data_IF_522916439584
#
_entry.id   IF_522916439584
#
_cell.length_a   1.000
_cell.length_b   1.000
_cell.length_c   1.000
_cell.angle_alpha   90.00
_cell.angle_beta   90.00
_cell.angle_gamma   90.00
#
_symmetry.space_group_name_H-M   'P 1'
#
loop_
_entity.id
_entity.type
_entity.pdbx_description
1 polymer ?
#
# COMPACT_ATOMS: atom_id res chain seq x y z
N UNK A 1 -9.76 -24.92 15.91
CA UNK A 1 -9.61 -23.34 15.82
C UNK A 1 -8.58 -22.51 15.78
N UNK A 2 -8.13 -21.96 14.74
CA UNK A 2 -7.04 -20.99 14.76
C UNK A 2 -7.44 -19.94 15.21
N UNK A 3 -7.34 -19.15 16.59
CA UNK A 3 -7.39 -18.12 17.24
C UNK A 3 -5.91 -17.93 17.29
N UNK A 4 -4.77 -17.25 16.13
CA UNK A 4 -3.76 -16.35 16.91
C UNK A 4 -4.09 -14.83 16.42
N UNK A 5 -4.99 -14.66 17.67
CA UNK A 5 -4.99 -13.36 17.95
C UNK A 5 -3.50 -12.68 17.99
N UNK A 6 -3.24 -11.30 17.18
CA UNK A 6 -1.99 -10.22 17.52
C UNK A 6 -2.37 -9.70 18.51
N UNK A 7 -1.00 -9.71 19.14
CA UNK A 7 -0.66 -9.31 20.52
C UNK A 7 -0.58 -7.87 20.48
N UNK A 8 -1.01 -7.09 21.85
CA UNK A 8 -1.57 -5.54 21.46
C UNK A 8 -0.01 -5.02 21.01
N UNK A 9 0.69 -5.43 20.85
CA UNK A 9 1.62 -4.95 20.58
C UNK A 9 2.38 -5.43 19.08
N UNK A 10 1.57 -5.90 18.35
CA UNK A 10 2.08 -6.66 17.38
C UNK A 10 0.38 -5.85 15.96
N UNK A 11 -0.55 -5.36 17.10
CA UNK A 11 -1.46 -5.14 16.00
C UNK A 11 -0.99 -3.05 15.98
N UNK A 12 -0.80 -2.75 17.41
CA UNK A 12 0.02 -1.42 17.36
C UNK A 12 0.59 -1.23 16.61
N UNK A 13 1.94 -1.91 15.96
CA UNK A 13 2.93 -1.85 14.99
C UNK A 13 2.59 -2.19 13.56
N UNK A 14 1.70 -3.13 12.87
CA UNK A 14 0.70 -3.11 12.42
C UNK A 14 -0.13 -1.87 12.17
N UNK A 15 -0.67 -1.07 12.65
CA UNK A 15 -1.29 -0.21 12.52
C UNK A 15 -0.43 1.09 12.08
N UNK A 16 0.69 1.35 12.86
CA UNK A 16 1.70 2.34 12.73
C UNK A 16 2.52 2.18 11.63
N UNK A 17 2.66 1.11 10.80
CA UNK A 17 2.88 0.72 9.73
C UNK A 17 2.33 1.01 8.56
N UNK A 18 0.63 0.81 8.83
CA UNK A 18 -0.32 1.19 7.75
C UNK A 18 -0.33 2.50 7.76
N UNK A 19 -0.12 3.54 9.10
CA UNK A 19 -0.18 4.91 8.98
C UNK A 19 0.85 5.62 7.87
N UNK A 20 1.85 5.42 8.32
CA UNK A 20 3.26 5.88 7.80
C UNK A 20 3.50 5.53 6.14
N UNK A 21 2.83 4.05 5.37
CA UNK A 21 2.36 3.58 4.48
C UNK A 21 1.64 4.37 3.54
N UNK A 22 0.56 4.84 4.59
CA UNK A 22 -0.34 6.15 3.84
C UNK A 22 0.03 7.49 3.74
N UNK A 23 0.13 7.97 4.95
CA UNK A 23 1.33 9.33 4.89
C UNK A 23 2.38 9.05 3.65
N UNK A 24 3.68 8.57 3.55
CA UNK A 24 4.50 8.17 2.50
C UNK A 24 3.93 8.12 1.42
N UNK A 25 2.91 7.25 0.62
CA UNK A 25 2.37 7.44 -0.39
C UNK A 25 1.40 8.34 -1.05
N UNK A 26 1.16 9.18 0.09
CA UNK A 26 0.16 10.16 -0.03
C UNK A 26 1.32 11.18 -0.56
N UNK A 27 2.30 11.28 -0.13
CA UNK A 27 3.41 12.52 -0.44
C UNK A 27 3.88 12.10 -1.42
N UNK A 28 4.50 11.07 -2.59
CA UNK A 28 5.14 10.67 -3.27
C UNK A 28 4.28 10.54 -4.61
N UNK A 29 2.91 9.61 -4.07
CA UNK A 29 2.58 9.50 -5.58
C UNK A 29 1.23 10.16 -6.22
N UNK A 30 1.75 10.75 -7.50
CA UNK A 30 1.08 11.04 -8.35
C UNK A 30 0.54 10.32 -9.42
N UNK A 31 -1.10 11.06 -9.75
CA UNK A 31 -1.98 10.23 -11.01
C UNK A 31 -0.94 10.56 -12.35
N UNK A 32 -1.31 9.09 -12.65
CA UNK A 32 -0.17 8.33 -14.08
C UNK A 32 0.82 7.36 -13.68
N UNK A 33 1.10 7.26 -12.08
CA UNK A 33 2.42 6.52 -11.46
C UNK A 33 2.05 5.21 -12.15
N UNK A 34 3.26 4.09 -12.56
CA UNK A 34 2.97 3.20 -12.37
C UNK A 34 2.73 2.67 -11.24
N UNK A 35 2.16 1.50 -10.78
CA UNK A 35 2.48 0.89 -9.19
C UNK A 35 2.44 -0.79 -9.51
N UNK A 36 3.61 -1.11 -8.66
CA UNK A 36 3.18 -3.13 -8.86
C UNK A 36 2.51 -3.49 -7.66
N UNK A 37 1.66 -3.83 -7.75
CA UNK A 37 0.67 -4.11 -6.49
C UNK A 37 0.69 -5.92 -6.14
N UNK A 38 0.88 -5.95 -4.51
CA UNK A 38 0.47 -7.25 -4.87
C UNK A 38 -0.97 -7.54 -4.20
N UNK A 39 -2.07 -8.33 -4.97
CA UNK A 39 -3.44 -8.95 -4.89
C UNK A 39 -3.44 -9.96 -3.98
N UNK A 40 -4.15 -10.49 -3.19
CA UNK A 40 -4.67 -11.45 -2.60
C UNK A 40 -5.35 -12.48 -3.91
N UNK A 41 -4.63 -13.79 -4.19
CA UNK A 41 -3.88 -14.27 -3.08
C UNK A 41 -2.31 -14.23 -3.34
N UNK A 42 -2.13 -13.36 -3.42
CA UNK A 42 -0.70 -13.13 -3.74
C UNK A 42 0.11 -12.69 -5.28
N UNK A 43 -0.55 -12.60 -6.09
CA UNK A 43 -0.59 -12.42 -7.48
C UNK A 43 -0.13 -10.52 -7.25
N UNK A 44 1.16 -10.57 -8.04
CA UNK A 44 1.52 -9.21 -8.64
C UNK A 44 0.90 -8.84 -9.82
N UNK A 45 0.64 -7.54 -9.98
CA UNK A 45 -0.22 -6.82 -11.08
C UNK A 45 0.18 -5.03 -11.18
N UNK A 46 0.48 -4.88 -12.04
CA UNK A 46 0.66 -3.25 -12.51
C UNK A 46 -0.67 -2.70 -12.49
N UNK A 47 -0.62 -1.42 -12.22
CA UNK A 47 -1.84 -0.97 -12.42
C UNK A 47 -1.24 1.03 -12.24
N UNK A 48 -2.08 1.64 -13.13
CA UNK A 48 -2.31 3.45 -13.34
C UNK A 48 -2.54 3.53 -11.87
N UNK A 49 -1.86 4.51 -11.24
CA UNK A 49 -1.90 5.46 -9.92
C UNK A 49 -2.91 6.46 -10.25
N UNK A 50 -4.28 6.33 -10.59
CA UNK A 50 -5.27 7.64 -10.11
C UNK A 50 -5.90 8.94 -9.54
N UNK A 51 -5.85 8.58 -8.38
CA UNK A 51 -6.01 9.25 -7.03
C UNK A 51 -6.06 8.20 -5.64
N UNK A 52 -6.83 8.57 -4.94
CA UNK A 52 -7.40 7.72 -3.96
C UNK A 52 -8.50 8.17 -3.40
N UNK A 53 -9.24 7.09 -2.27
CA UNK A 53 -10.26 6.91 -2.11
C UNK A 53 -10.10 6.44 -0.41
N UNK A 54 -10.56 7.42 0.16
CA UNK A 54 -9.55 7.78 1.77
C UNK A 54 -8.51 7.38 2.07
N UNK A 55 -8.42 5.80 2.32
CA UNK A 55 -6.69 5.53 2.73
C UNK A 55 -6.32 4.57 1.11
N UNK A 56 -7.54 4.27 0.56
CA UNK A 56 -7.09 3.22 -0.57
C UNK A 56 -6.56 4.09 -2.03
N UNK A 57 -5.97 3.44 -2.41
CA UNK A 57 -5.34 3.92 -3.94
C UNK A 57 -6.46 3.09 -4.69
N UNK A 58 -6.68 4.01 -5.63
CA UNK A 58 -7.71 3.81 -6.78
C UNK A 58 -6.95 3.59 -7.94
N UNK A 59 -7.39 3.04 -8.89
CA UNK A 59 -6.68 2.44 -9.98
C UNK A 59 -7.45 3.77 -10.66
N UNK A 60 -6.49 3.65 -12.68
CA UNK A 60 -7.27 4.05 -13.48
C UNK A 60 -8.66 3.26 -14.01
N UNK A 61 -8.32 1.95 -13.93
CA UNK A 61 -9.57 1.30 -14.27
C UNK A 61 -11.08 1.14 -13.19
N UNK A 62 -10.68 1.90 -12.12
CA UNK A 62 -11.36 2.06 -11.13
C UNK A 62 -11.15 1.87 -9.83
N UNK A 63 -10.57 0.54 -10.16
CA UNK A 63 -10.35 -0.47 -8.74
C UNK A 63 -9.82 0.41 -7.81
N UNK A 64 -10.83 0.73 -6.91
CA UNK A 64 -10.20 0.97 -5.36
C UNK A 64 -9.69 -0.24 -3.88
N UNK A 65 -8.99 -1.23 -4.18
CA UNK A 65 -9.04 -2.20 -3.41
C UNK A 65 -7.00 -2.24 -2.81
N UNK A 66 -6.74 -1.20 -2.85
CA UNK A 66 -5.34 -1.38 -3.48
C UNK A 66 -4.66 -0.60 -1.96
N UNK A 67 -4.34 -1.40 -0.70
CA UNK A 67 -3.44 -0.68 0.14
C UNK A 67 -1.43 -0.12 -0.14
N UNK A 68 -1.40 1.20 0.49
CA UNK A 68 -0.15 1.21 0.27
C UNK A 68 0.71 0.72 0.42
N UNK A 69 0.31 -0.29 1.42
CA UNK A 69 1.71 -1.43 1.87
C UNK A 69 2.04 -2.52 0.77
N UNK A 70 0.79 -2.73 0.13
CA UNK A 70 0.91 -4.04 -1.28
C UNK A 70 1.57 -3.52 -2.37
N UNK A 71 2.43 -2.63 -2.27
CA UNK A 71 2.73 -1.87 -3.17
C UNK A 71 4.37 -1.98 -2.90
N UNK A 72 4.56 -2.43 -3.81
CA UNK A 72 6.42 -3.24 -4.38
C UNK A 72 7.48 -2.13 -5.37
N UNK A 73 6.90 -1.43 -5.91
CA UNK A 73 7.52 -0.41 -7.30
C UNK A 73 6.65 0.59 -7.29
N UNK A 74 7.50 1.16 -7.49
CA UNK A 74 7.29 2.78 -8.27
C UNK A 74 7.62 3.10 -9.27
N UNK A 75 6.74 3.22 -10.68
CA UNK A 75 8.35 3.71 -11.74
C UNK A 75 8.84 2.79 -12.09
N UNK A 76 8.72 1.82 -12.27
CA UNK A 76 9.91 0.11 -11.83
C UNK A 76 11.06 0.16 -11.16
N UNK A 77 11.16 1.22 -10.20
CA UNK A 77 12.03 1.31 -8.98
C UNK A 77 11.05 0.45 -7.56
N UNK A 78 11.99 -0.01 -7.00
CA UNK A 78 11.43 -0.74 -6.04
C UNK A 78 11.12 0.40 -4.86
N UNK A 79 9.84 0.18 -3.88
CA UNK A 79 9.27 1.22 -3.29
C UNK A 79 8.88 0.62 -1.51
N UNK A 80 9.65 1.07 -1.05
CA UNK A 80 8.60 0.09 0.88
C UNK A 80 8.32 1.71 1.68
N UNK A 81 6.45 2.00 1.14
CA UNK A 81 6.06 2.94 2.19
C UNK A 81 5.93 2.90 3.59
N UNK A 82 6.40 1.72 3.88
CA UNK A 82 6.58 1.65 5.62
C UNK A 82 7.90 1.87 6.28
N UNK A 83 8.66 2.29 5.42
CA UNK A 83 10.27 3.00 6.13
C UNK A 83 9.65 4.64 6.56
N UNK A 84 10.31 4.99 7.23
CA UNK A 84 10.54 6.07 7.81
C UNK A 84 11.90 6.93 6.42
N UNK A 85 11.49 8.12 6.20
CA UNK A 85 11.72 8.86 5.12
C UNK A 85 13.49 9.44 5.59
N UNK A 86 14.54 8.73 4.83
CA UNK A 86 15.72 9.38 5.43
C UNK A 86 15.95 11.37 5.03
#
# INVERSE_FOLDING_TARGET
MTTSKLTPEQLAEHRRLSELAIKNAKRVLKPGDRLRVTKCPGNKRWITFAGWDGIWIVSKSGINDFSPRCVDRLNDQAIDFTQEAA
#
